data_IF_712146486345
#
_entry.id   IF_712146486345
#
_cell.length_a   1.000
_cell.length_b   1.000
_cell.length_c   1.000
_cell.angle_alpha   90.00
_cell.angle_beta   90.00
_cell.angle_gamma   90.00
#
_symmetry.space_group_name_H-M   'P 1'
#
loop_
_entity.id
_entity.type
_entity.pdbx_description
1 polymer ?
#
# COMPACT_ATOMS: atom_id res chain seq x y z
N UNK A 1 14.02 -27.23 38.65
CA UNK A 1 14.40 -26.87 37.64
C UNK A 1 14.03 -25.74 36.58
N UNK A 2 14.25 -24.39 36.83
CA UNK A 2 13.85 -22.97 36.50
C UNK A 2 15.25 -21.89 35.92
N UNK A 3 14.55 -22.02 34.65
CA UNK A 3 15.58 -21.54 33.66
C UNK A 3 15.06 -19.93 33.85
N UNK A 4 15.37 -19.19 34.74
CA UNK A 4 14.76 -17.76 34.62
C UNK A 4 15.50 -16.98 33.82
N UNK A 5 15.38 -16.51 32.44
CA UNK A 5 15.61 -15.88 31.19
C UNK A 5 16.00 -14.75 31.66
N UNK A 6 17.45 -14.43 32.50
CA UNK A 6 17.98 -13.18 32.95
C UNK A 6 18.06 -12.46 31.01
N UNK A 7 17.33 -11.29 30.70
CA UNK A 7 17.03 -10.40 29.86
C UNK A 7 18.18 -9.87 29.28
N UNK A 8 19.14 -9.65 28.64
CA UNK A 8 20.65 -9.35 28.72
C UNK A 8 20.53 -7.67 28.42
N UNK A 9 21.00 -6.91 29.69
CA UNK A 9 20.85 -5.71 29.70
C UNK A 9 21.24 -4.59 28.05
N UNK A 10 21.70 -5.39 27.08
CA UNK A 10 21.98 -5.56 25.94
C UNK A 10 20.72 -4.88 25.32
N UNK A 11 20.15 -6.66 25.68
CA UNK A 11 18.73 -5.95 24.52
C UNK A 11 17.95 -5.72 25.13
N UNK A 12 17.74 -5.12 26.42
CA UNK A 12 17.43 -4.42 26.86
C UNK A 12 17.21 -2.88 26.66
N UNK A 13 18.19 -2.42 26.28
CA UNK A 13 19.01 -1.37 25.66
C UNK A 13 19.03 -1.11 24.49
N UNK A 14 18.74 -1.69 24.04
CA UNK A 14 18.53 -2.41 22.32
C UNK A 14 17.16 -2.04 22.21
N UNK A 15 16.11 -2.42 22.97
CA UNK A 15 14.93 -2.34 22.87
C UNK A 15 14.19 -0.73 22.91
N UNK A 16 14.45 -0.98 24.09
CA UNK A 16 14.33 1.12 24.25
C UNK A 16 14.57 1.82 23.98
N UNK A 17 15.81 1.59 23.16
CA UNK A 17 16.57 3.16 22.23
C UNK A 17 15.90 2.62 20.85
N UNK A 18 15.42 1.42 20.29
CA UNK A 18 14.55 1.59 19.22
C UNK A 18 12.66 1.73 19.62
N UNK A 19 12.40 1.85 20.72
CA UNK A 19 10.74 2.04 21.41
C UNK A 19 11.40 3.93 21.18
N UNK A 20 11.97 4.15 21.59
CA UNK A 20 12.18 6.04 21.45
C UNK A 20 12.18 6.24 20.00
N UNK A 21 13.14 5.41 19.31
CA UNK A 21 13.02 6.20 17.79
C UNK A 21 11.58 5.78 17.37
N UNK A 22 11.33 4.48 17.32
CA UNK A 22 9.94 4.44 17.52
C UNK A 22 8.39 5.32 17.35
N UNK A 23 8.59 5.80 18.57
CA UNK A 23 7.78 7.06 19.64
C UNK A 23 8.24 8.14 18.70
N UNK A 24 9.40 8.62 18.35
CA UNK A 24 9.41 10.03 17.52
C UNK A 24 9.16 10.01 16.43
N UNK A 25 9.30 8.85 15.54
CA UNK A 25 9.38 8.68 14.25
C UNK A 25 8.00 8.54 14.01
N UNK A 26 7.31 7.82 14.83
CA UNK A 26 5.78 7.77 14.70
C UNK A 26 4.96 9.12 15.17
N UNK A 27 5.36 10.16 15.78
CA UNK A 27 4.95 11.47 16.41
C UNK A 27 4.92 12.34 15.84
N UNK A 28 6.35 12.34 14.79
CA UNK A 28 6.76 13.21 13.26
C UNK A 28 5.74 13.03 12.21
N UNK A 29 5.77 11.44 11.81
CA UNK A 29 4.85 11.51 10.74
C UNK A 29 3.23 11.42 11.17
N UNK A 30 2.75 11.62 12.48
CA UNK A 30 1.46 11.40 12.92
C UNK A 30 1.12 13.21 12.85
N UNK A 31 2.16 14.02 13.11
CA UNK A 31 2.55 15.73 13.21
C UNK A 31 2.32 16.14 11.60
N UNK A 32 3.05 15.38 10.82
CA UNK A 32 2.84 15.47 9.92
C UNK A 32 1.78 15.06 8.73
N UNK A 33 1.20 14.41 9.09
CA UNK A 33 -0.18 13.67 8.12
C UNK A 33 -1.41 14.69 9.24
N UNK A 34 -1.11 15.26 9.81
CA UNK A 34 -2.12 16.06 10.78
C UNK A 34 -2.11 17.50 9.75
N UNK A 35 -0.67 18.33 9.48
CA UNK A 35 -0.38 19.49 9.03
C UNK A 35 -0.87 19.22 7.86
N UNK A 36 -0.40 18.58 6.93
CA UNK A 36 0.25 18.08 5.14
C UNK A 36 -1.23 18.71 5.13
N UNK A 37 -2.85 18.29 5.27
CA UNK A 37 -3.95 18.29 4.53
C UNK A 37 -4.26 19.80 4.97
N UNK A 38 -4.18 20.47 6.27
CA UNK A 38 -4.58 21.69 6.64
C UNK A 38 -3.52 22.53 6.00
N UNK A 39 -1.97 22.18 5.86
CA UNK A 39 -1.71 23.42 4.82
C UNK A 39 -1.79 23.49 2.96
N UNK A 40 -2.97 22.34 2.85
CA UNK A 40 -3.12 22.54 1.39
C UNK A 40 -4.44 23.47 1.26
N UNK A 41 -4.40 24.36 0.21
CA UNK A 41 -5.22 25.36 0.34
C UNK A 41 -6.44 25.14 -0.27
N UNK A 42 -7.35 25.81 0.26
CA UNK A 42 -8.57 25.07 0.14
C UNK A 42 -9.82 24.43 0.96
N UNK A 43 -11.05 24.66 1.30
CA UNK A 43 -11.56 23.66 2.50
C UNK A 43 -12.12 23.14 1.69
N UNK A 44 -11.43 21.53 2.43
CA UNK A 44 -12.15 20.12 1.92
C UNK A 44 -13.67 19.71 2.59
N UNK A 45 -14.09 20.85 3.26
CA UNK A 45 -15.89 20.77 3.11
C UNK A 45 -16.56 21.07 1.68
N UNK A 46 -15.75 22.50 1.29
CA UNK A 46 -16.45 22.68 0.11
C UNK A 46 -16.43 21.91 -0.80
N UNK A 47 -15.08 21.15 -0.99
CA UNK A 47 -15.68 20.32 -2.28
C UNK A 47 -15.94 19.02 -1.70
N UNK A 48 -16.55 18.29 -0.78
CA UNK A 48 -17.02 17.34 -0.62
C UNK A 48 -18.82 17.73 -0.75
N UNK A 49 -19.00 19.16 -0.31
CA UNK A 49 -20.19 19.72 -0.74
C UNK A 49 -20.61 19.91 -2.39
N UNK A 50 -19.72 20.24 -2.86
CA UNK A 50 -19.52 20.25 -4.30
C UNK A 50 -19.71 18.78 -5.23
N UNK A 51 -19.03 18.06 -4.28
CA UNK A 51 -19.09 16.43 -5.15
C UNK A 51 -20.50 15.74 -4.63
N UNK A 52 -21.07 15.78 -3.72
CA UNK A 52 -22.84 15.33 -3.42
C UNK A 52 -23.53 16.46 -3.75
N UNK A 53 -23.67 17.50 -4.12
CA UNK A 53 -24.32 18.06 -5.11
C UNK A 53 -24.21 17.55 -6.87
N UNK A 54 -22.90 17.31 -7.27
CA UNK A 54 -22.74 16.80 -8.78
C UNK A 54 -23.46 15.17 -8.88
N UNK A 55 -23.61 14.78 -7.29
CA UNK A 55 -24.22 13.50 -7.42
C UNK A 55 -25.49 13.28 -7.20
N UNK A 56 -26.09 14.32 -7.20
CA UNK A 56 -28.05 14.45 -7.31
C UNK A 56 -27.99 14.47 -5.36
N UNK A 57 -27.51 14.14 -4.71
CA UNK A 57 -27.36 14.40 -3.08
C UNK A 57 -28.01 16.01 -2.77
N UNK A 58 -28.92 16.48 -2.82
CA UNK A 58 -29.60 17.32 -2.31
C UNK A 58 -30.31 17.55 -0.95
N UNK A 59 -29.47 17.89 -0.12
CA UNK A 59 -29.87 18.18 1.22
C UNK A 59 -30.05 19.66 1.91
N UNK A 60 -31.50 19.79 2.37
CA UNK A 60 -31.72 21.10 2.90
C UNK A 60 -31.20 21.10 4.09
N UNK A 61 -30.55 22.44 4.20
CA UNK A 61 -29.64 22.92 5.60
C UNK A 61 -28.63 23.25 4.76
N UNK A 62 -27.96 23.57 3.58
CA UNK A 62 -26.34 23.67 3.53
C UNK A 62 -25.26 24.47 4.36
N UNK A 63 -25.62 24.78 5.51
CA UNK A 63 -25.39 25.48 6.58
C UNK A 63 -24.92 24.76 7.85
N UNK A 64 -26.28 24.14 7.72
CA UNK A 64 -25.78 22.66 9.11
C UNK A 64 -24.95 21.50 9.15
N UNK A 65 -25.06 21.04 7.44
CA UNK A 65 -24.32 20.09 7.20
C UNK A 65 -22.52 20.41 7.19
N UNK A 66 -21.98 21.73 6.72
CA UNK A 66 -20.99 22.49 7.02
C UNK A 66 -20.09 21.97 8.54
N UNK A 67 -21.20 22.56 9.70
CA UNK A 67 -20.97 22.00 10.53
C UNK A 67 -20.52 20.86 10.95
N UNK A 68 -21.81 20.11 10.78
CA UNK A 68 -21.56 18.76 11.20
C UNK A 68 -20.47 17.99 10.63
N UNK A 69 -20.00 18.42 9.33
CA UNK A 69 -18.70 17.62 8.65
C UNK A 69 -17.93 18.84 9.62
N UNK A 70 -17.50 19.58 9.98
CA UNK A 70 -16.72 20.70 10.24
C UNK A 70 -16.75 19.65 11.73
N UNK A 71 -17.36 18.89 12.60
CA UNK A 71 -17.25 18.03 13.68
C UNK A 71 -17.02 16.88 13.64
N UNK A 72 -17.45 16.27 12.37
CA UNK A 72 -17.19 14.46 12.04
C UNK A 72 -15.65 14.77 11.00
N UNK A 73 -15.50 15.33 11.04
CA UNK A 73 -13.87 15.99 10.49
C UNK A 73 -12.52 16.39 11.39
N UNK A 74 -13.28 16.95 12.81
CA UNK A 74 -12.58 17.37 14.01
C UNK A 74 -11.84 18.53 13.32
N UNK A 75 -12.47 19.27 12.63
CA UNK A 75 -12.00 20.85 12.06
C UNK A 75 -12.61 22.00 12.89
N UNK A 76 -13.11 21.88 13.93
CA UNK A 76 -13.76 22.88 14.64
C UNK A 76 -12.48 23.38 15.53
N UNK A 77 -12.40 24.83 16.23
CA UNK A 77 -11.36 24.99 17.30
C UNK A 77 -10.16 24.98 16.49
N UNK A 78 -9.30 25.87 16.79
CA UNK A 78 -7.96 26.50 16.96
C UNK A 78 -6.80 24.97 16.16
N UNK A 79 -6.18 25.09 15.41
CA UNK A 79 -5.13 24.34 15.45
C UNK A 79 -4.41 23.45 16.39
N UNK A 80 -4.24 23.90 17.90
CA UNK A 80 -3.83 23.22 18.38
C UNK A 80 -4.38 22.19 19.19
N UNK A 81 -5.99 22.71 19.82
CA UNK A 81 -7.15 21.85 19.51
C UNK A 81 -7.49 20.64 18.97
N UNK A 82 -7.35 21.04 17.73
CA UNK A 82 -7.77 20.05 16.56
C UNK A 82 -6.63 19.01 16.53
N UNK A 83 -5.69 19.11 16.99
CA UNK A 83 -4.48 18.63 17.02
C UNK A 83 -4.21 17.36 18.26
N UNK A 84 -4.92 17.98 19.23
CA UNK A 84 -5.22 16.93 20.52
C UNK A 84 -6.45 16.31 20.02
N UNK A 85 -7.38 17.02 19.57
CA UNK A 85 -7.97 15.85 19.86
C UNK A 85 -8.15 14.70 18.46
N UNK A 86 -7.13 15.16 17.31
CA UNK A 86 -6.72 14.17 16.71
C UNK A 86 -5.91 13.06 17.23
N UNK A 87 -5.00 13.45 17.94
CA UNK A 87 -4.30 12.36 18.82
C UNK A 87 -4.84 11.69 19.67
N UNK A 88 -5.92 12.11 20.24
CA UNK A 88 -6.90 11.68 21.20
C UNK A 88 -7.79 10.04 20.30
N UNK A 89 -8.29 10.89 19.29
CA UNK A 89 -9.03 9.95 18.18
C UNK A 89 -7.87 8.46 17.83
N UNK A 90 -6.84 9.21 17.67
CA UNK A 90 -5.94 8.15 16.87
C UNK A 90 -5.57 7.31 18.41
N UNK A 91 -5.24 7.90 19.33
CA UNK A 91 -4.86 6.37 20.85
C UNK A 91 -6.00 5.93 21.17
N UNK A 92 -7.37 6.16 20.58
CA UNK A 92 -8.69 4.73 20.47
C UNK A 92 -8.63 4.03 19.33
N UNK A 93 -7.58 4.13 18.50
CA UNK A 93 -7.96 3.60 17.19
C UNK A 93 -8.77 4.01 16.40
N UNK A 94 -9.56 5.09 16.39
CA UNK A 94 -10.48 6.36 15.64
C UNK A 94 -9.78 6.79 14.43
N UNK A 95 -9.47 6.58 13.49
CA UNK A 95 -8.84 6.75 12.54
C UNK A 95 -10.02 8.39 11.59
N UNK A 96 -11.07 8.60 11.87
CA UNK A 96 -11.73 9.23 11.70
C UNK A 96 -12.61 8.84 10.09
N UNK A 97 -12.66 9.79 9.17
CA UNK A 97 -13.90 9.87 7.93
C UNK A 97 -13.01 9.81 7.17
N UNK A 98 -12.85 9.51 5.87
CA UNK A 98 -12.43 9.71 4.64
C UNK A 98 -12.90 10.72 3.92
N UNK A 99 -12.00 12.14 4.04
CA UNK A 99 -12.37 13.16 3.04
C UNK A 99 -13.04 12.54 1.88
N UNK A 100 -12.10 11.98 1.01
CA UNK A 100 -12.20 11.12 0.21
C UNK A 100 -13.65 10.64 -0.63
N UNK A 101 -13.56 9.97 0.56
CA UNK A 101 -14.92 8.38 0.26
C UNK A 101 -16.52 8.84 1.39
N UNK A 102 -16.33 9.94 1.66
CA UNK A 102 -17.15 10.24 3.10
C UNK A 102 -18.51 9.38 2.73
N UNK A 103 -19.45 8.75 3.34
CA UNK A 103 -19.43 8.50 4.72
C UNK A 103 -18.22 7.54 5.40
N UNK A 104 -17.82 7.00 4.47
CA UNK A 104 -16.66 5.78 4.74
C UNK A 104 -15.33 6.21 5.56
N UNK A 105 -15.41 5.06 7.05
CA UNK A 105 -14.11 5.58 7.52
C UNK A 105 -13.07 4.80 7.16
N UNK A 106 -11.91 5.89 7.31
CA UNK A 106 -10.43 5.19 6.84
C UNK A 106 -10.37 3.89 7.25
N UNK A 107 -10.44 3.06 8.59
CA UNK A 107 -10.45 1.73 8.97
C UNK A 107 -11.21 1.30 7.59
N UNK A 108 -12.17 1.66 7.23
CA UNK A 108 -13.12 0.45 6.21
C UNK A 108 -12.53 0.43 5.01
N UNK A 109 -11.86 1.59 4.64
CA UNK A 109 -11.06 1.90 3.38
C UNK A 109 -10.21 1.08 3.35
N UNK A 110 -9.41 0.69 4.52
CA UNK A 110 -8.24 0.06 4.70
C UNK A 110 -8.35 -1.65 5.04
N UNK A 111 -9.42 -1.81 6.19
CA UNK A 111 -9.77 -3.46 5.75
C UNK A 111 -10.52 -3.80 4.91
N UNK A 112 -10.94 -2.82 3.46
CA UNK A 112 -11.27 -3.48 2.17
C UNK A 112 -10.32 -3.57 1.57
N UNK A 113 -9.26 -2.95 1.63
CA UNK A 113 -8.29 -3.23 0.72
C UNK A 113 -6.82 -3.86 1.37
N UNK A 114 -7.09 -4.08 2.33
CA UNK A 114 -5.96 -5.05 2.97
C UNK A 114 -5.74 -6.67 2.22
N UNK A 115 -6.86 -7.56 2.19
CA UNK A 115 -6.96 -8.83 1.70
C UNK A 115 -6.37 -8.68 0.30
N UNK A 116 -6.73 -7.76 -0.57
CA UNK A 116 -6.04 -7.65 -1.98
C UNK A 116 -4.84 -7.79 -1.88
N UNK A 117 -4.05 -6.37 -1.30
CA UNK A 117 -2.80 -6.18 -1.18
C UNK A 117 -2.21 -7.32 -0.51
N UNK A 118 -2.66 -7.86 0.52
CA UNK A 118 -1.41 -8.87 1.13
C UNK A 118 -1.62 -9.65 0.12
N UNK A 119 -2.84 -10.64 -0.33
CA UNK A 119 -3.18 -11.72 -1.19
C UNK A 119 -1.94 -11.35 -2.68
N UNK A 120 -2.06 -10.30 -3.34
CA UNK A 120 -1.11 -9.72 -4.42
C UNK A 120 0.22 -10.06 -4.02
N UNK A 121 0.64 -9.17 -3.10
CA UNK A 121 2.14 -9.23 -2.35
C UNK A 121 2.66 -10.35 -2.04
N UNK A 122 1.69 -11.46 -1.15
CA UNK A 122 2.41 -12.63 -1.17
C UNK A 122 2.40 -13.42 -2.05
N UNK A 123 1.72 -13.80 -2.98
CA UNK A 123 1.21 -14.48 -3.80
C UNK A 123 2.87 -14.34 -5.12
N UNK A 124 2.95 -12.90 -5.31
CA UNK A 124 4.38 -12.62 -6.28
C UNK A 124 5.30 -12.61 -5.49
N UNK A 125 5.39 -11.89 -4.08
CA UNK A 125 6.51 -13.04 -3.55
C UNK A 125 7.17 -13.83 -3.25
N UNK A 126 6.17 -14.80 -3.22
CA UNK A 126 6.41 -16.48 -3.51
C UNK A 126 6.69 -16.86 -4.83
N UNK A 127 5.98 -16.48 -5.78
CA UNK A 127 6.52 -16.71 -7.02
C UNK A 127 8.12 -16.46 -7.55
N UNK A 128 8.39 -14.46 -7.07
CA UNK A 128 9.27 -14.30 -7.61
C UNK A 128 10.63 -15.15 -7.19
N UNK A 129 10.24 -15.93 -5.71
CA UNK A 129 11.44 -16.16 -4.41
C UNK A 129 11.55 -17.46 -5.59
N UNK A 130 10.35 -18.27 -5.85
CA UNK A 130 10.62 -19.66 -6.47
C UNK A 130 11.49 -19.97 -7.77
N UNK A 131 10.88 -18.80 -8.95
CA UNK A 131 11.39 -18.68 -9.92
C UNK A 131 12.37 -18.08 -10.04
N UNK A 132 12.82 -16.92 -8.97
CA UNK A 132 14.91 -16.45 -8.87
C UNK A 132 15.55 -17.41 -8.81
N UNK A 133 15.22 -17.98 -7.70
CA UNK A 133 15.59 -19.60 -6.55
C UNK A 133 16.33 -20.51 -8.14
N UNK A 134 14.98 -21.03 -9.15
CA UNK A 134 15.29 -22.12 -9.81
C UNK A 134 16.01 -21.48 -11.03
N UNK A 135 16.04 -20.26 -11.19
CA UNK A 135 16.59 -19.59 -12.16
C UNK A 135 18.30 -19.58 -11.74
N UNK A 136 18.66 -19.14 -10.77
CA UNK A 136 19.61 -18.69 -10.43
C UNK A 136 20.07 -20.12 -10.07
N UNK A 137 19.60 -21.40 -9.52
CA UNK A 137 20.71 -22.46 -8.90
C UNK A 137 20.69 -23.17 -10.32
N UNK A 138 20.26 -22.83 -11.63
CA UNK A 138 20.39 -23.56 -12.71
C UNK A 138 21.28 -21.86 -13.89
N UNK A 139 21.65 -21.11 -13.18
CA UNK A 139 22.45 -20.62 -14.04
C UNK A 139 23.99 -20.55 -13.02
N UNK A 140 23.85 -20.98 -11.78
CA UNK A 140 24.66 -21.40 -10.89
C UNK A 140 25.71 -22.62 -11.38
N UNK A 141 24.87 -23.83 -12.03
CA UNK A 141 25.16 -25.10 -12.63
C UNK A 141 25.84 -25.07 -14.01
N UNK A 142 24.99 -24.30 -15.00
CA UNK A 142 25.30 -24.05 -16.05
C UNK A 142 26.51 -23.09 -16.36
N UNK A 143 27.45 -22.91 -15.73
CA UNK A 143 28.29 -22.29 -15.61
C UNK A 143 29.32 -21.86 -16.93
N UNK A 144 29.61 -20.05 -17.10
CA UNK A 144 30.45 -19.67 -18.22
C UNK A 144 29.74 -19.64 -19.92
N UNK A 145 28.44 -19.69 -19.90
CA UNK A 145 28.04 -19.36 -21.17
C UNK A 145 27.61 -17.89 -21.11
N UNK A 146 27.34 -17.37 -22.77
CA UNK A 146 27.25 -16.05 -23.14
C UNK A 146 25.64 -15.74 -22.58
N UNK A 147 24.66 -16.29 -22.64
CA UNK A 147 23.55 -16.44 -22.25
C UNK A 147 23.09 -16.35 -20.68
N UNK A 148 24.22 -17.37 -20.00
CA UNK A 148 24.02 -17.06 -18.45
C UNK A 148 24.47 -15.78 -18.46
N UNK A 149 25.52 -14.80 -18.77
CA UNK A 149 25.75 -14.07 -18.70
C UNK A 149 24.98 -12.77 -19.03
N UNK A 150 24.42 -13.06 -19.71
CA UNK A 150 23.15 -12.22 -20.38
C UNK A 150 22.29 -12.12 -19.38
N UNK A 151 21.54 -13.13 -19.22
CA UNK A 151 20.40 -13.29 -18.09
C UNK A 151 20.80 -12.59 -16.83
N UNK A 152 22.11 -13.01 -16.69
CA UNK A 152 22.75 -12.42 -15.43
C UNK A 152 22.38 -10.64 -15.46
N UNK A 153 23.08 -10.25 -16.06
CA UNK A 153 23.28 -8.63 -16.15
C UNK A 153 21.64 -7.82 -16.64
N UNK A 154 20.72 -8.43 -17.22
CA UNK A 154 19.41 -8.35 -17.28
C UNK A 154 18.99 -8.22 -15.78
N UNK A 155 19.08 -9.48 -15.05
CA UNK A 155 18.54 -9.27 -13.42
C UNK A 155 19.23 -8.71 -12.88
N UNK A 156 20.11 -8.36 -13.30
CA UNK A 156 20.79 -7.19 -12.03
C UNK A 156 20.61 -5.64 -12.53
N UNK A 157 20.12 -5.36 -13.72
CA UNK A 157 19.26 -3.91 -14.08
C UNK A 157 18.18 -3.99 -14.00
N UNK A 158 17.64 -5.10 -13.99
CA UNK A 158 15.89 -5.40 -13.67
C UNK A 158 15.44 -4.81 -12.16
N UNK A 159 16.89 -5.64 -11.48
CA UNK A 159 16.35 -5.39 -9.45
C UNK A 159 16.77 -4.23 -9.56
N UNK A 160 17.76 -3.23 -10.23
CA UNK A 160 17.30 -1.66 -9.55
C UNK A 160 16.13 -0.92 -9.83
N UNK A 161 15.18 -1.48 -10.96
CA UNK A 161 14.11 -0.87 -11.18
C UNK A 161 12.93 -0.49 -10.31
N UNK A 162 12.73 0.21 -9.50
CA UNK A 162 11.50 0.38 -8.94
C UNK A 162 10.50 -0.59 -8.96
N UNK A 163 9.66 -1.61 -8.24
CA UNK A 163 8.70 -2.17 -8.99
C UNK A 163 7.29 -0.98 -9.83
N UNK A 164 6.54 0.05 -9.09
CA UNK A 164 6.26 0.82 -8.85
C UNK A 164 6.33 1.50 -10.95
N UNK A 165 7.23 2.09 -11.32
CA UNK A 165 7.79 2.06 -11.97
C UNK A 165 7.50 1.08 -12.84
N UNK A 166 7.86 0.48 -12.85
CA UNK A 166 7.81 -0.73 -14.09
C UNK A 166 6.27 -1.12 -14.23
N UNK A 167 5.55 -1.09 -12.76
CA UNK A 167 4.27 -1.40 -13.18
C UNK A 167 3.51 -0.35 -14.39
N UNK A 168 3.50 0.92 -14.08
CA UNK A 168 3.55 2.08 -14.64
C UNK A 168 3.78 1.55 -16.08
N UNK A 169 4.84 1.21 -16.42
CA UNK A 169 4.97 0.83 -18.40
C UNK A 169 4.20 -0.16 -18.14
N UNK A 170 4.14 -1.14 -18.01
CA UNK A 170 3.51 -2.08 -17.92
C UNK A 170 2.03 -2.11 -18.42
N UNK A 171 1.28 -1.34 -17.65
CA UNK A 171 0.02 -0.70 -17.49
C UNK A 171 -0.08 0.11 -18.90
N UNK A 172 0.76 0.99 -19.03
CA UNK A 172 0.62 2.18 -20.13
C UNK A 172 0.59 1.29 -21.53
N UNK A 173 1.60 0.09 -21.69
CA UNK A 173 1.02 -0.44 -22.49
C UNK A 173 0.52 -1.72 -22.99
N UNK A 174 -0.11 -2.54 -21.14
CA UNK A 174 -1.07 -3.54 -21.81
C UNK A 174 -2.20 -2.81 -21.48
N UNK A 175 -2.52 -1.61 -20.31
CA UNK A 175 -3.93 -1.35 -20.79
C UNK A 175 -4.42 -0.35 -21.24
N UNK A 176 -3.11 0.53 -22.08
CA UNK A 176 -3.47 1.86 -22.52
C UNK A 176 -3.45 1.51 -24.73
N UNK A 177 -2.14 1.02 -24.37
CA UNK A 177 -1.56 0.87 -25.77
C UNK A 177 -2.13 -0.45 -26.55
N UNK A 178 -2.16 -1.54 -25.93
CA UNK A 178 -2.56 -2.51 -26.61
C UNK A 178 -3.56 -3.41 -25.12
N UNK A 179 -4.69 -2.50 -25.06
CA UNK A 179 -5.47 -2.89 -23.84
C UNK A 179 -6.25 -4.75 -24.08
N UNK A 180 -5.12 -5.32 -23.21
CA UNK A 180 -5.21 -6.52 -23.12
C UNK A 180 -5.94 -6.83 -21.56
N UNK A 181 -5.34 -5.81 -20.69
CA UNK A 181 -5.66 -5.85 -19.27
C UNK A 181 -6.00 -4.60 -18.80
N UNK A 182 -6.91 -4.97 -17.51
CA UNK A 182 -7.61 -3.77 -16.51
C UNK A 182 -6.08 -2.91 -16.34
N UNK A 183 -6.84 -1.69 -16.16
CA UNK A 183 -5.48 -0.71 -15.60
C UNK A 183 -5.73 -0.47 -14.13
N UNK A 184 -6.75 -0.77 -13.54
CA UNK A 184 -7.37 -0.58 -12.19
C UNK A 184 -8.27 -1.66 -11.62
N UNK A 185 -8.41 -1.64 -10.03
CA UNK A 185 -9.07 -2.36 -9.75
C UNK A 185 -8.68 -3.88 -9.39
N UNK A 186 -9.52 -4.18 -8.09
CA UNK A 186 -9.05 -5.73 -7.74
C UNK A 186 -9.31 -6.79 -8.42
N UNK A 187 -10.61 -6.83 -9.40
CA UNK A 187 -12.04 -6.84 -10.44
C UNK A 187 -12.68 -6.57 -10.96
N UNK A 188 -13.61 -6.85 -12.06
CA UNK A 188 -14.41 -6.12 -12.47
C UNK A 188 -15.68 -5.03 -11.95
N UNK A 189 -15.80 -4.13 -12.68
CA UNK A 189 -16.67 -3.18 -11.34
C UNK A 189 -17.95 -3.86 -11.43
N UNK A 190 -18.55 -3.71 -10.63
CA UNK A 190 -20.03 -4.51 -10.83
C UNK A 190 -19.87 -5.98 -10.17
N UNK A 191 -18.90 -6.71 -9.96
CA UNK A 191 -19.14 -8.03 -9.65
C UNK A 191 -18.81 -7.97 -7.85
N UNK A 192 -19.62 -8.84 -7.37
CA UNK A 192 -19.39 -9.38 -5.95
C UNK A 192 -18.45 -10.20 -6.01
N UNK A 193 -17.64 -9.87 -4.82
CA UNK A 193 -16.49 -11.25 -3.93
C UNK A 193 -17.34 -13.01 -3.80
N UNK A 194 -16.96 -13.90 -4.71
CA UNK A 194 -17.49 -15.18 -4.62
C UNK A 194 -16.04 -16.19 -4.48
N UNK A 195 -16.21 -16.86 -4.28
CA UNK A 195 -15.12 -18.65 -3.98
C UNK A 195 -15.49 -18.88 -5.71
N UNK A 196 -16.29 -18.09 -7.18
CA UNK A 196 -15.81 -18.47 -8.28
C UNK A 196 -15.02 -18.78 -9.02
N UNK A 197 -14.94 -19.48 -10.08
CA UNK A 197 -13.87 -19.97 -10.29
C UNK A 197 -13.23 -18.46 -11.60
N UNK A 198 -14.78 -18.16 -11.59
CA UNK A 198 -15.01 -17.06 -12.96
C UNK A 198 -14.26 -15.76 -12.03
N UNK A 199 -15.20 -15.70 -10.76
CA UNK A 199 -13.94 -14.39 -9.67
C UNK A 199 -12.65 -14.48 -9.71
N UNK A 200 -12.41 -16.35 -9.03
CA UNK A 200 -10.78 -16.13 -8.83
C UNK A 200 -9.95 -15.75 -10.04
N UNK A 201 -10.38 -15.99 -11.65
CA UNK A 201 -9.68 -15.84 -13.02
C UNK A 201 -9.82 -14.04 -13.32
N UNK A 202 -10.98 -13.38 -12.99
CA UNK A 202 -11.03 -12.01 -12.60
C UNK A 202 -10.20 -11.74 -11.99
N UNK A 203 -10.29 -11.61 -10.41
CA UNK A 203 -8.62 -11.22 -9.57
C UNK A 203 -7.22 -11.50 -10.64
N UNK A 204 -7.24 -12.58 -10.96
CA UNK A 204 -5.91 -13.28 -11.76
C UNK A 204 -5.62 -11.95 -12.73
N UNK A 205 -6.81 -11.81 -13.45
CA UNK A 205 -6.58 -10.98 -15.08
C UNK A 205 -6.32 -9.21 -14.43
N UNK A 206 -7.15 -9.51 -13.14
CA UNK A 206 -6.84 -7.79 -12.87
C UNK A 206 -5.48 -7.72 -12.12
N UNK A 207 -4.52 -8.74 -11.32
CA UNK A 207 -3.52 -8.81 -10.80
C UNK A 207 -2.34 -8.69 -11.56
N UNK A 208 -2.66 -9.25 -13.03
CA UNK A 208 -1.44 -9.55 -13.45
C UNK A 208 -0.40 -8.90 -13.81
N UNK A 209 -0.51 -7.47 -14.09
CA UNK A 209 0.28 -6.23 -14.33
C UNK A 209 1.01 -5.98 -12.89
N UNK A 210 0.42 -5.75 -11.98
CA UNK A 210 0.85 -5.66 -10.57
C UNK A 210 1.75 -6.66 -10.64
N UNK A 211 1.16 -7.75 -10.64
CA UNK A 211 2.17 -9.45 -10.02
C UNK A 211 3.42 -9.36 -11.12
N UNK A 212 3.32 -9.25 -12.40
CA UNK A 212 4.36 -9.08 -13.16
C UNK A 212 5.52 -8.04 -12.70
N UNK A 213 4.82 -6.72 -12.10
CA UNK A 213 5.96 -6.11 -12.00
C UNK A 213 6.60 -6.24 -10.65
N UNK A 214 6.18 -6.97 -9.68
CA UNK A 214 6.78 -7.18 -8.36
C UNK A 214 7.48 -8.63 -8.97
N UNK A 215 7.06 -9.32 -9.71
CA UNK A 215 8.15 -10.68 -9.41
C UNK A 215 9.00 -10.22 -10.74
N UNK A 216 8.92 -9.46 -11.72
CA UNK A 216 10.51 -9.12 -12.58
C UNK A 216 11.28 -8.79 -11.99
N UNK A 217 11.03 -7.50 -10.96
CA UNK A 217 11.92 -6.83 -10.06
C UNK A 217 12.88 -7.60 -9.26
N UNK A 218 12.12 -8.41 -8.45
CA UNK A 218 12.08 -9.39 -7.43
C UNK A 218 12.98 -10.54 -7.83
N UNK A 219 12.61 -10.94 -8.20
CA UNK A 219 13.62 -11.99 -9.16
C UNK A 219 15.04 -11.69 -9.37
N UNK A 220 15.26 -10.96 -9.89
CA UNK A 220 16.56 -10.38 -10.29
C UNK A 220 17.45 -10.86 -8.85
N UNK A 221 17.12 -10.48 -7.80
CA UNK A 221 17.43 -10.37 -6.78
C UNK A 221 17.40 -11.59 -5.77
N UNK A 222 16.59 -12.70 -5.92
CA UNK A 222 17.01 -13.88 -5.47
C UNK A 222 17.41 -14.99 -6.42
N UNK A 223 17.67 -14.57 -8.12
CA UNK A 223 18.50 -15.14 -8.79
C UNK A 223 20.05 -14.77 -8.55
N UNK A 224 20.13 -13.68 -8.29
CA UNK A 224 21.66 -13.09 -7.76
C UNK A 224 22.27 -14.23 -6.62
N UNK A 225 21.31 -13.50 -5.66
CA UNK A 225 21.65 -14.71 -4.34
C UNK A 225 21.82 -15.84 -4.47
N UNK A 226 20.75 -16.62 -5.36
CA UNK A 226 20.70 -18.07 -5.10
C UNK A 226 22.33 -18.77 -5.94
N UNK A 227 22.92 -17.68 -7.59
CA UNK A 227 23.62 -17.90 -8.35
C UNK A 227 24.89 -18.26 -7.71
N UNK A 228 24.78 -16.65 -6.68
CA UNK A 228 26.41 -16.82 -5.69
C UNK A 228 26.50 -17.60 -4.46
N UNK A 229 25.98 -18.85 -4.07
CA UNK A 229 26.04 -19.56 -3.23
C UNK A 229 26.37 -20.68 -3.92
#
# INVERSE_FOLDING_TARGET
MMVFLMIPRALIKYFVKRLIFFVITSFAAVTINFLIPRLIPGDPISTILLRMEQQGRIIPGGEDLVEIYKRRFGLEGDLFTQYIRYLQRLLQGDLGFSIMAFPMTVQEIIFRALPWTIGLLSIATVLSWVLGNLLGAFLGWVRGGKAAAFITYLALGLNQVPYYFLALVLVFLFAYMIPIFPSQGAFAIGRVPSISIEFVIDVIYHSTLPALSIIIVSLGGWMITMRSM
#
